data_IF_191700294935
#
_entry.id   IF_191700294935
#
_cell.length_a   1.000
_cell.length_b   1.000
_cell.length_c   1.000
_cell.angle_alpha   90.00
_cell.angle_beta   90.00
_cell.angle_gamma   90.00
#
_symmetry.space_group_name_H-M   'P 1'
#
loop_
_entity.id
_entity.type
_entity.pdbx_description
1 polymer ?
#
# COMPACT_ATOMS: atom_id res chain seq x y z
N UNK A 1 1.22 9.26 -12.29
CA UNK A 1 0.68 9.72 -11.33
C UNK A 1 -0.36 10.73 -11.32
N UNK A 2 -1.46 10.72 -10.94
CA UNK A 2 -2.59 11.20 -11.27
C UNK A 2 -2.45 13.25 -10.23
N UNK A 3 -2.95 13.78 -10.87
CA UNK A 3 -3.35 14.90 -10.33
C UNK A 3 -3.23 15.05 -8.81
N UNK A 4 -4.35 14.31 -8.32
CA UNK A 4 -5.01 14.00 -7.21
C UNK A 4 -4.35 12.99 -6.49
N UNK A 5 -3.43 12.21 -7.25
CA UNK A 5 -2.37 11.26 -6.49
C UNK A 5 -1.36 12.21 -5.74
N UNK A 6 -0.84 13.39 -6.41
CA UNK A 6 0.06 14.25 -6.51
C UNK A 6 -0.48 15.22 -4.69
N UNK A 7 -1.45 15.47 -4.88
CA UNK A 7 -1.96 16.16 -3.65
C UNK A 7 -2.58 15.42 -2.32
N UNK A 8 -2.85 14.26 -2.69
CA UNK A 8 -2.78 13.24 -1.69
C UNK A 8 -1.41 12.69 -1.08
N UNK A 9 -0.76 11.90 -1.95
CA UNK A 9 0.51 11.76 -1.33
C UNK A 9 1.24 13.14 -0.48
N UNK A 10 1.28 13.98 -0.88
CA UNK A 10 1.32 16.02 -0.50
C UNK A 10 0.81 15.91 0.80
N UNK A 11 -0.26 16.34 1.17
CA UNK A 11 -1.40 15.94 1.92
C UNK A 11 -0.77 15.14 3.52
N UNK A 12 -0.87 13.38 2.90
CA UNK A 12 -0.19 12.82 4.36
C UNK A 12 0.96 12.98 4.46
N UNK A 13 2.22 13.30 3.85
CA UNK A 13 3.45 13.71 4.46
C UNK A 13 3.15 15.10 5.05
N UNK A 14 2.21 16.02 4.77
CA UNK A 14 2.06 17.24 5.65
C UNK A 14 1.66 16.72 7.06
N UNK A 15 0.73 15.39 7.43
CA UNK A 15 0.07 15.32 8.36
C UNK A 15 0.96 13.99 9.12
N UNK A 16 2.07 13.67 8.16
CA UNK A 16 3.06 12.98 9.37
C UNK A 16 3.77 13.45 9.90
N UNK A 17 4.37 15.20 9.47
CA UNK A 17 5.08 15.86 10.10
C UNK A 17 4.02 16.23 11.81
N UNK A 18 3.14 15.98 12.14
CA UNK A 18 2.37 15.53 13.67
C UNK A 18 3.12 13.92 14.28
N UNK A 19 4.24 13.30 13.35
CA UNK A 19 4.37 12.21 14.38
C UNK A 19 5.81 12.69 14.77
N UNK A 20 6.05 13.48 14.97
CA UNK A 20 7.68 14.18 15.77
C UNK A 20 7.40 15.08 16.48
N UNK A 21 7.44 14.62 17.85
CA UNK A 21 7.04 15.39 19.16
C UNK A 21 7.96 16.88 18.64
N UNK A 22 6.92 18.27 19.22
CA UNK A 22 7.33 19.05 19.30
C UNK A 22 8.54 18.82 20.14
N UNK A 23 9.61 19.54 20.24
CA UNK A 23 10.87 19.48 21.07
C UNK A 23 10.36 20.45 22.44
N UNK A 24 11.08 20.54 23.56
CA UNK A 24 10.94 21.36 24.68
C UNK A 24 10.61 22.41 24.42
N UNK A 25 10.50 23.77 24.72
CA UNK A 25 10.07 25.26 24.99
C UNK A 25 8.75 25.63 24.48
N UNK A 26 8.59 27.30 24.25
CA UNK A 26 7.50 28.06 24.18
C UNK A 26 6.76 27.27 23.19
N UNK A 27 7.00 26.53 21.88
CA UNK A 27 6.36 25.65 21.20
C UNK A 27 5.95 24.30 21.28
N UNK A 28 6.07 23.63 22.42
CA UNK A 28 5.85 22.27 23.08
C UNK A 28 4.80 21.94 22.37
N UNK A 29 3.74 22.85 22.99
CA UNK A 29 1.91 22.76 23.00
C UNK A 29 1.27 23.09 21.03
N UNK A 30 2.57 22.80 19.91
CA UNK A 30 1.88 23.37 18.86
C UNK A 30 1.75 22.02 18.11
N UNK A 31 0.86 21.13 17.92
CA UNK A 31 0.98 19.81 17.25
C UNK A 31 1.82 20.03 15.76
N UNK A 32 2.54 19.97 14.86
CA UNK A 32 2.67 19.78 13.90
C UNK A 32 4.37 20.43 13.25
N UNK A 33 4.56 21.29 14.74
CA UNK A 33 5.74 22.15 14.42
C UNK A 33 7.23 21.10 14.48
N UNK A 34 6.98 20.28 15.22
CA UNK A 34 8.58 18.97 15.73
C UNK A 34 9.48 19.15 14.91
N UNK A 35 8.68 19.38 13.15
CA UNK A 35 9.22 18.82 11.63
C UNK A 35 10.12 20.41 11.40
N UNK A 36 8.84 21.09 11.45
CA UNK A 36 9.59 22.61 11.27
C UNK A 36 10.87 23.25 11.97
N UNK A 37 11.37 22.71 13.32
CA UNK A 37 12.27 22.70 13.33
C UNK A 37 13.61 22.22 13.12
N UNK A 38 13.58 21.21 12.24
CA UNK A 38 14.04 19.98 11.63
C UNK A 38 15.83 21.05 10.20
N UNK A 39 15.47 22.05 10.07
CA UNK A 39 16.29 23.00 8.90
C UNK A 39 17.58 22.38 9.20
N UNK A 40 18.11 22.02 8.00
CA UNK A 40 19.64 21.75 7.89
C UNK A 40 20.32 20.19 8.38
N UNK A 41 19.90 19.53 9.05
CA UNK A 41 20.42 18.72 9.54
C UNK A 41 19.93 17.21 9.03
N UNK A 42 18.95 17.47 8.58
CA UNK A 42 18.30 16.10 7.72
C UNK A 42 18.78 15.33 7.11
N UNK A 43 19.72 15.99 6.23
CA UNK A 43 20.18 14.53 5.01
C UNK A 43 20.91 13.36 5.82
N UNK A 44 21.14 13.88 6.83
CA UNK A 44 21.95 12.36 7.77
C UNK A 44 21.11 11.68 8.85
N UNK A 45 19.48 12.03 9.20
CA UNK A 45 18.78 11.82 10.00
C UNK A 45 17.48 11.31 9.28
N UNK A 46 17.19 11.44 7.87
CA UNK A 46 16.21 11.01 7.79
C UNK A 46 16.59 10.37 6.08
N UNK A 47 16.34 9.10 5.38
CA UNK A 47 16.07 8.04 4.50
C UNK A 47 15.62 7.86 3.73
N UNK A 48 15.14 8.42 2.13
CA UNK A 48 13.74 7.96 1.43
C UNK A 48 14.25 6.78 0.38
N UNK A 49 13.57 5.60 0.66
CA UNK A 49 13.91 4.62 -0.53
C UNK A 49 12.71 4.59 -1.46
N UNK A 50 12.54 4.16 -2.65
CA UNK A 50 11.14 4.08 -3.64
C UNK A 50 12.11 2.56 -4.85
N UNK A 51 11.25 1.90 -4.97
CA UNK A 51 11.04 1.54 -6.30
C UNK A 51 11.67 1.95 -7.66
N UNK A 52 11.87 1.54 -8.41
CA UNK A 52 12.59 2.07 -9.74
C UNK A 52 10.90 2.50 -10.38
N UNK A 53 9.75 1.98 -9.94
CA UNK A 53 8.39 2.16 -10.62
C UNK A 53 8.25 3.78 -10.96
N UNK A 54 8.64 4.64 -11.64
CA UNK A 54 8.36 5.93 -12.09
C UNK A 54 6.93 6.70 -11.38
N UNK A 55 6.03 5.91 -11.12
CA UNK A 55 4.65 6.55 -10.41
C UNK A 55 5.00 6.11 -8.44
N UNK A 56 5.86 4.99 -8.43
CA UNK A 56 5.71 5.46 -6.63
C UNK A 56 7.20 5.78 -6.52
N UNK A 57 8.01 6.80 -7.41
CA UNK A 57 9.49 7.72 -7.49
C UNK A 57 8.88 8.68 -7.15
N UNK A 58 7.52 9.10 -8.20
CA UNK A 58 7.03 10.28 -7.61
C UNK A 58 5.72 10.57 -6.70
N UNK A 59 5.54 9.97 -6.37
CA UNK A 59 4.94 9.64 -5.06
C UNK A 59 5.59 9.88 -4.28
N UNK A 60 6.43 9.05 -3.74
CA UNK A 60 7.94 9.57 -2.79
C UNK A 60 8.37 10.47 -2.57
N UNK A 61 8.49 11.81 -3.75
CA UNK A 61 9.06 12.85 -4.24
C UNK A 61 7.72 13.82 -3.59
N UNK A 62 6.20 13.28 -3.73
CA UNK A 62 5.49 14.05 -3.57
C UNK A 62 4.95 14.24 -2.32
N UNK A 63 5.18 12.81 -1.33
CA UNK A 63 5.06 12.65 0.03
C UNK A 63 6.50 13.67 0.63
N UNK A 64 7.29 13.38 0.02
CA UNK A 64 8.58 14.20 0.81
C UNK A 64 8.74 15.60 0.94
N UNK A 65 8.42 16.44 -0.81
CA UNK A 65 7.48 17.54 -0.31
C UNK A 65 6.57 18.10 0.54
N UNK A 66 5.40 17.33 0.94
CA UNK A 66 4.40 17.80 1.55
C UNK A 66 4.87 17.12 3.32
N UNK A 67 5.98 16.13 3.88
CA UNK A 67 6.52 16.05 4.96
C UNK A 67 7.53 16.99 5.13
N UNK A 68 8.74 17.82 4.14
CA UNK A 68 9.40 18.15 4.53
C UNK A 68 9.31 20.09 4.09
N UNK A 69 7.81 20.25 3.39
CA UNK A 69 7.43 21.79 3.52
C UNK A 69 8.22 22.55 2.77
N UNK A 70 8.56 21.53 1.45
CA UNK A 70 9.59 21.85 0.33
C UNK A 70 9.15 22.71 -0.59
N UNK A 71 9.38 23.68 -1.02
CA UNK A 71 8.86 24.78 -2.33
C UNK A 71 9.57 23.73 -3.46
N UNK A 72 8.75 24.45 -4.58
CA UNK A 72 9.54 23.78 -5.77
C UNK A 72 9.09 22.64 -6.54
N UNK A 73 8.92 22.23 -7.68
CA UNK A 73 9.03 21.25 -8.56
C UNK A 73 9.22 19.29 -8.08
N UNK A 74 8.68 18.46 -8.30
CA UNK A 74 9.17 17.62 -7.58
C UNK A 74 10.35 16.92 -8.40
N UNK A 75 10.77 17.27 -9.52
CA UNK A 75 11.86 16.58 -10.50
C UNK A 75 13.17 17.09 -9.70
N UNK A 76 13.69 18.16 -8.74
CA UNK A 76 14.84 18.56 -7.82
C UNK A 76 14.26 17.38 -6.81
N UNK A 77 13.38 17.51 -6.20
CA UNK A 77 13.44 16.71 -4.70
C UNK A 77 13.31 15.35 -5.10
N UNK A 78 13.43 14.61 -5.92
CA UNK A 78 13.18 13.20 -6.62
C UNK A 78 14.91 13.06 -7.02
N UNK A 79 15.46 14.02 -7.20
CA UNK A 79 16.93 13.60 -7.80
C UNK A 79 17.50 13.98 -6.40
N UNK A 80 17.35 14.74 -5.92
CA UNK A 80 18.23 14.91 -4.47
C UNK A 80 17.90 14.10 -3.05
N UNK A 81 16.96 13.69 -3.07
CA UNK A 81 16.22 13.05 -1.92
C UNK A 81 15.46 11.34 -1.92
N UNK A 82 15.01 10.77 -3.14
CA UNK A 82 14.53 9.58 -3.40
C UNK A 82 15.45 8.98 -3.75
N UNK A 83 16.15 7.82 -2.89
CA UNK A 83 17.29 6.96 -3.49
C UNK A 83 16.65 5.96 -4.35
N UNK A 84 17.13 5.03 -4.97
CA UNK A 84 16.50 4.19 -5.28
C UNK A 84 17.04 2.68 -4.67
N UNK A 85 15.90 2.10 -4.45
CA UNK A 85 16.01 0.98 -3.44
C UNK A 85 16.44 -0.46 -4.40
N UNK A 86 16.60 0.31 -5.31
CA UNK A 86 17.27 -1.24 -6.58
C UNK A 86 18.98 -0.95 -5.93
N UNK A 87 19.42 -0.31 -5.75
CA UNK A 87 21.07 -0.08 -5.63
C UNK A 87 21.36 -0.63 -4.45
N UNK A 88 20.72 -1.50 -3.70
CA UNK A 88 20.73 -2.25 -2.61
C UNK A 88 19.86 -3.89 -2.45
N UNK A 89 19.32 -3.67 -3.70
CA UNK A 89 18.16 -4.74 -3.79
C UNK A 89 17.29 -5.58 -2.48
N UNK A 90 16.87 -3.95 -1.96
CA UNK A 90 15.84 -3.76 -1.16
C UNK A 90 14.48 -3.91 -1.45
N UNK A 91 14.32 -3.92 -2.25
CA UNK A 91 12.41 -3.87 -2.82
C UNK A 91 12.58 -5.00 -3.84
N UNK A 92 13.83 -5.94 -4.61
CA UNK A 92 14.00 -6.98 -5.40
C UNK A 92 12.97 -7.99 -5.03
N UNK A 93 12.54 -9.01 -6.13
CA UNK A 93 11.70 -9.88 -5.70
C UNK A 93 13.09 -11.06 -5.79
N UNK A 94 12.99 -11.94 -5.46
CA UNK A 94 13.82 -13.29 -5.23
C UNK A 94 13.06 -14.22 -6.47
N UNK A 95 13.84 -14.51 -7.41
CA UNK A 95 13.61 -15.37 -8.60
C UNK A 95 12.81 -16.72 -8.38
N UNK A 96 13.19 -17.74 -7.00
CA UNK A 96 12.25 -18.61 -6.58
C UNK A 96 11.05 -18.21 -5.80
N UNK A 97 11.27 -16.86 -5.27
CA UNK A 97 9.09 -16.71 -4.78
C UNK A 97 8.21 -16.56 -6.03
N UNK A 98 9.04 -16.24 -7.11
CA UNK A 98 7.97 -16.07 -8.69
C UNK A 98 7.24 -17.20 -8.92
N UNK A 99 8.33 -18.06 -8.42
CA UNK A 99 7.86 -20.12 -9.21
C UNK A 99 6.60 -20.04 -8.21
N UNK A 100 6.05 -20.37 -7.10
CA UNK A 100 5.57 -20.16 -5.55
C UNK A 100 4.38 -19.33 -6.01
N UNK A 101 4.77 -18.19 -6.65
CA UNK A 101 3.83 -17.14 -6.79
C UNK A 101 3.06 -17.72 -8.27
N UNK A 102 3.79 -17.85 -9.39
CA UNK A 102 3.08 -18.05 -10.69
C UNK A 102 1.95 -19.89 -10.61
N UNK A 103 2.65 -20.45 -9.60
CA UNK A 103 2.12 -21.92 -8.90
C UNK A 103 0.21 -21.60 -8.62
N UNK A 104 0.69 -20.39 -7.85
CA UNK A 104 -0.66 -20.19 -7.35
C UNK A 104 -1.51 -18.99 -8.15
N UNK A 105 -0.79 -18.53 -9.04
CA UNK A 105 -1.87 -17.51 -9.68
C UNK A 105 -2.31 -18.68 -10.54
N UNK A 106 -1.62 -19.90 -11.17
CA UNK A 106 -2.05 -20.53 -12.30
C UNK A 106 -3.59 -21.30 -11.71
N UNK A 107 -3.05 -22.29 -10.26
CA UNK A 107 -4.36 -22.84 -9.71
C UNK A 107 -5.85 -21.98 -9.53
N UNK A 108 -5.15 -20.67 -9.04
CA UNK A 108 -6.38 -19.92 -8.74
C UNK A 108 -7.03 -19.53 -10.28
N UNK A 109 -6.84 -19.43 -11.54
CA UNK A 109 -7.04 -19.44 -12.50
C UNK A 109 -7.83 -20.53 -12.66
N UNK A 110 -7.28 -21.90 -13.01
CA UNK A 110 -7.97 -23.00 -12.63
C UNK A 110 -9.59 -23.07 -12.18
N UNK A 111 -9.18 -22.56 -11.06
CA UNK A 111 -10.42 -22.50 -9.79
C UNK A 111 -11.80 -21.28 -10.57
N UNK A 112 -11.12 -20.70 -11.12
CA UNK A 112 -11.95 -19.73 -11.60
C UNK A 112 -12.72 -19.74 -12.75
N UNK A 113 -12.00 -21.13 -13.83
CA UNK A 113 -12.82 -21.29 -14.99
C UNK A 113 -13.72 -22.64 -14.69
N UNK A 114 -14.32 -23.13 -13.77
CA UNK A 114 -15.37 -23.47 -13.00
C UNK A 114 -16.81 -23.37 -13.32
N UNK A 115 -18.01 -23.42 -14.07
CA UNK A 115 -19.29 -22.61 -14.27
C UNK A 115 -20.22 -23.24 -13.09
N UNK A 116 -19.83 -23.35 -12.03
CA UNK A 116 -21.16 -23.67 -11.29
C UNK A 116 -20.66 -22.84 -10.47
N UNK A 117 -21.95 -22.68 -9.24
CA UNK A 117 -21.89 -22.40 -8.04
C UNK A 117 -20.36 -22.96 -7.07
N UNK A 118 -19.85 -21.94 -6.23
CA UNK A 118 -18.62 -22.54 -5.38
C UNK A 118 -19.43 -23.11 -3.87
N UNK A 119 -18.92 -24.64 -4.19
CA UNK A 119 -19.12 -25.35 -2.93
C UNK A 119 -19.29 -25.16 -1.41
N UNK A 120 -18.77 -25.73 -0.50
CA UNK A 120 -18.10 -25.08 0.81
C UNK A 120 -16.84 -25.81 1.03
N UNK A 121 -16.58 -26.89 0.02
CA UNK A 121 -15.44 -27.29 -0.12
C UNK A 121 -13.94 -26.20 -0.95
N UNK A 122 -15.01 -25.97 -2.36
CA UNK A 122 -14.00 -24.43 -2.91
C UNK A 122 -13.94 -23.13 -2.44
N UNK A 123 -14.83 -22.86 -1.22
CA UNK A 123 -14.50 -22.02 -0.16
C UNK A 123 -13.67 -22.06 0.71
N UNK A 124 -13.25 -23.47 1.14
CA UNK A 124 -12.50 -23.63 2.29
C UNK A 124 -10.77 -23.81 1.29
N UNK A 125 -11.29 -24.03 0.10
CA UNK A 125 -10.16 -24.31 -0.39
C UNK A 125 -9.31 -22.92 -1.01
N UNK A 126 -10.50 -21.94 -1.35
CA UNK A 126 -10.18 -20.22 -1.44
C UNK A 126 -9.82 -19.66 -0.78
N UNK A 127 -10.20 -20.03 0.69
CA UNK A 127 -10.25 -19.40 1.83
C UNK A 127 -9.65 -20.19 3.09
N UNK A 128 -8.91 -20.99 3.17
CA UNK A 128 -8.77 -21.64 4.28
C UNK A 128 -8.42 -20.80 5.80
N UNK A 129 -7.65 -19.85 5.50
CA UNK A 129 -7.86 -18.27 6.75
C UNK A 129 -8.73 -17.56 7.00
N UNK A 130 -10.29 -18.19 6.57
CA UNK A 130 -10.86 -17.54 7.03
C UNK A 130 -11.07 -15.66 6.95
N UNK A 131 -10.61 -15.05 5.96
CA UNK A 131 -10.56 -13.95 5.74
C UNK A 131 -11.80 -13.52 5.94
N UNK A 132 -12.24 -12.25 6.18
CA UNK A 132 -13.83 -11.67 6.26
C UNK A 132 -13.91 -11.66 5.07
N UNK A 133 -12.99 -10.19 4.35
CA UNK A 133 -12.82 -9.89 3.12
C UNK A 133 -13.08 -10.36 1.72
N UNK A 134 -12.16 -11.86 1.55
CA UNK A 134 -12.59 -12.82 1.13
C UNK A 134 -13.67 -13.66 1.06
N UNK A 135 -14.13 -13.96 2.35
CA UNK A 135 -15.69 -14.71 2.12
C UNK A 135 -16.82 -13.89 2.08
N UNK A 136 -16.46 -12.51 1.95
CA UNK A 136 -18.00 -11.53 1.55
C UNK A 136 -17.60 -11.50 -0.05
N UNK A 137 -16.46 -11.49 -0.53
CA UNK A 137 -16.40 -11.76 -2.36
C UNK A 137 -17.00 -13.18 -2.55
N UNK A 138 -16.52 -14.11 -1.82
CA UNK A 138 -17.14 -15.50 -2.43
C UNK A 138 -18.28 -15.58 -2.05
N UNK A 139 -19.08 -14.99 -1.34
CA UNK A 139 -20.69 -14.78 -1.00
C UNK A 139 -21.24 -14.62 -2.31
N UNK A 140 -20.57 -13.07 -2.63
CA UNK A 140 -21.03 -12.27 -3.56
C UNK A 140 -20.73 -13.08 -5.24
N UNK A 141 -19.93 -13.23 -5.29
CA UNK A 141 -19.03 -13.72 -6.73
C UNK A 141 -20.33 -14.98 -6.95
N UNK A 142 -20.58 -16.21 -6.06
CA UNK A 142 -21.06 -17.75 -5.88
C UNK A 142 -20.33 -18.41 -7.28
N UNK A 143 -20.81 -17.70 -8.53
CA UNK A 143 -20.16 -18.31 -9.77
C UNK A 143 -18.97 -17.70 -10.59
N UNK A 144 -18.00 -17.94 -10.17
CA UNK A 144 -17.08 -17.28 -11.28
C UNK A 144 -16.99 -16.78 -12.60
N UNK A 145 -17.48 -17.72 -13.16
CA UNK A 145 -17.44 -17.51 -14.89
C UNK A 145 -18.73 -16.82 -15.31
N UNK A 146 -20.22 -16.87 -14.05
CA UNK A 146 -21.39 -16.28 -14.38
C UNK A 146 -20.79 -14.72 -13.95
N UNK A 147 -20.11 -14.53 -13.04
CA UNK A 147 -19.91 -12.87 -12.69
C UNK A 147 -18.82 -12.53 -13.58
N UNK A 148 -17.70 -13.22 -14.18
CA UNK A 148 -16.78 -12.87 -15.33
C UNK A 148 -17.61 -12.82 -16.72
N UNK A 149 -18.71 -13.22 -17.15
CA UNK A 149 -19.15 -12.93 -18.04
C UNK A 149 -20.02 -11.60 -18.03
N UNK A 150 -20.76 -11.36 -16.53
CA UNK A 150 -21.74 -10.24 -16.25
C UNK A 150 -20.54 -9.13 -16.26
N UNK A 151 -19.52 -9.22 -16.07
CA UNK A 151 -18.13 -7.92 -16.34
C UNK A 151 -17.90 -7.76 -17.42
N UNK A 152 -18.05 -9.21 -18.80
CA UNK A 152 -17.77 -8.97 -19.91
C UNK A 152 -18.63 -8.30 -20.94
N UNK A 153 -20.05 -8.25 -20.42
CA UNK A 153 -21.50 -7.42 -21.00
C UNK A 153 -21.10 -5.88 -20.56
N UNK A 154 -21.01 -5.69 -18.93
CA UNK A 154 -20.69 -4.46 -19.01
C UNK A 154 -19.38 -3.42 -19.89
N UNK A 155 -18.14 -4.08 -20.20
CA UNK A 155 -17.53 -4.01 -20.85
C UNK A 155 -18.25 -3.79 -21.90
N UNK A 156 -18.55 -4.39 -22.86
CA UNK A 156 -18.73 -4.34 -24.08
C UNK A 156 -20.16 -2.97 -24.07
N UNK A 157 -21.16 -3.39 -23.45
CA UNK A 157 -21.99 -1.69 -23.03
C UNK A 157 -21.16 -0.56 -23.16
N UNK A 158 -20.05 -0.31 -22.16
CA UNK A 158 -19.60 0.49 -22.08
C UNK A 158 -18.72 1.09 -22.91
N UNK A 159 -18.24 -0.01 -23.68
CA UNK A 159 -17.60 0.70 -25.24
C UNK A 159 -18.27 1.19 -26.36
N UNK A 160 -19.77 0.52 -26.35
CA UNK A 160 -20.83 1.12 -27.34
C UNK A 160 -20.70 2.14 -26.47
N UNK A 161 -21.20 2.69 -25.60
CA UNK A 161 -21.74 4.39 -24.86
C UNK A 161 -20.10 5.34 -25.22
N UNK A 162 -19.14 4.78 -25.00
CA UNK A 162 -18.29 5.38 -25.28
C UNK A 162 -17.45 6.05 -26.66
N UNK A 163 -18.29 4.38 -27.43
CA UNK A 163 -18.33 5.11 -29.27
C UNK A 163 -19.64 5.70 -28.98
N UNK A 164 -20.26 6.30 -29.11
CA UNK A 164 -21.60 6.79 -28.91
C UNK A 164 -21.03 8.34 -28.95
N UNK A 165 -20.92 8.38 -27.44
CA UNK A 165 -20.25 9.87 -27.03
C UNK A 165 -19.42 10.32 -27.79
N UNK A 166 -18.58 9.38 -27.97
CA UNK A 166 -16.97 10.63 -29.24
C UNK A 166 -17.71 10.44 -30.70
N UNK A 167 -18.19 9.62 -31.07
CA UNK A 167 -19.03 10.35 -32.50
C UNK A 167 -20.01 11.29 -32.07
N UNK A 168 -20.77 11.72 -31.23
CA UNK A 168 -21.40 13.01 -30.85
C UNK A 168 -20.88 14.00 -30.39
N UNK A 169 -19.28 14.13 -29.93
CA UNK A 169 -18.92 14.96 -29.08
C UNK A 169 -18.55 15.72 -30.63
N UNK A 170 -19.58 16.75 -30.95
CA UNK A 170 -18.91 17.88 -31.65
C UNK A 170 -17.56 18.86 -31.02
N UNK A 171 -17.46 19.17 -29.37
CA UNK A 171 -16.87 20.11 -28.84
C UNK A 171 -15.74 19.63 -27.86
N UNK A 172 -14.55 19.39 -27.79
CA UNK A 172 -13.77 20.07 -26.82
C UNK A 172 -14.17 19.24 -24.91
N UNK A 173 -15.36 18.06 -24.88
CA UNK A 173 -15.24 17.15 -23.71
C UNK A 173 -13.35 16.12 -23.44
N UNK A 174 -13.17 17.14 -23.14
CA UNK A 174 -11.31 16.35 -22.56
C UNK A 174 -11.89 15.24 -21.19
N UNK A 175 -11.59 14.20 -21.11
CA UNK A 175 -11.36 13.17 -19.83
C UNK A 175 -10.69 14.12 -18.90
N UNK A 176 -10.72 13.62 -17.79
CA UNK A 176 -9.54 13.99 -16.67
C UNK A 176 -8.60 13.51 -17.16
N UNK A 177 -7.84 15.06 -16.58
CA UNK A 177 -6.45 14.78 -17.18
C UNK A 177 -6.01 14.76 -18.47
N UNK A 178 -6.86 15.46 -19.66
CA UNK A 178 -7.02 15.59 -20.89
C UNK A 178 -6.94 14.45 -21.40
N UNK A 179 -7.02 13.36 -21.34
CA UNK A 179 -7.61 11.80 -21.86
C UNK A 179 -8.72 12.13 -22.97
N UNK A 180 -8.21 11.47 -23.88
CA UNK A 180 -9.29 11.69 -25.23
C UNK A 180 -9.98 10.57 -25.47
N UNK A 181 -11.36 10.85 -25.99
CA UNK A 181 -11.87 9.82 -26.13
C UNK A 181 -11.47 8.27 -26.97
N UNK A 182 -10.96 8.28 -27.72
CA UNK A 182 -10.13 7.39 -28.49
C UNK A 182 -9.09 6.51 -27.31
N UNK A 183 -8.24 7.56 -26.35
CA UNK A 183 -7.73 6.69 -25.46
C UNK A 183 -8.46 6.03 -23.96
N UNK A 184 -9.53 6.59 -24.00
CA UNK A 184 -10.36 5.88 -23.36
C UNK A 184 -11.19 4.13 -23.66
N UNK A 185 -11.03 4.65 -25.20
CA UNK A 185 -11.63 3.69 -25.91
C UNK A 185 -10.64 2.42 -26.67
N UNK A 186 -9.61 3.07 -26.76
CA UNK A 186 -8.59 2.03 -26.59
C UNK A 186 -8.33 0.92 -25.38
N UNK A 187 -8.14 1.72 -24.27
CA UNK A 187 -8.21 1.20 -22.80
C UNK A 187 -9.00 0.06 -22.77
N UNK A 188 -10.74 0.31 -22.14
CA UNK A 188 -11.64 -0.30 -22.87
C UNK A 188 -11.67 -1.55 -23.42
N UNK A 189 -11.53 -1.04 -25.33
CA UNK A 189 -11.66 -2.26 -25.98
C UNK A 189 -10.17 -3.02 -25.68
N UNK A 190 -8.93 -2.60 -25.84
CA UNK A 190 -7.89 -3.53 -25.49
C UNK A 190 -8.46 -4.30 -24.31
N UNK A 191 -8.98 -4.00 -22.88
CA UNK A 191 -9.55 -4.72 -22.00
C UNK A 191 -10.32 -5.94 -22.64
N UNK A 192 -11.19 -5.44 -23.14
CA UNK A 192 -12.42 -6.25 -23.71
C UNK A 192 -11.66 -7.53 -24.74
N UNK A 193 -10.82 -7.04 -25.32
CA UNK A 193 -10.25 -8.06 -25.93
C UNK A 193 -9.43 -9.37 -25.34
N UNK A 194 -8.54 -8.67 -24.27
CA UNK A 194 -7.44 -9.71 -23.04
C UNK A 194 -8.65 -10.04 -22.27
N UNK A 195 -9.58 -9.56 -22.35
CA UNK A 195 -10.06 -10.61 -20.55
C UNK A 195 -10.94 -11.77 -21.37
N UNK A 196 -11.09 -12.09 -22.38
CA UNK A 196 -12.35 -13.00 -22.62
C UNK A 196 -11.08 -13.83 -24.03
N UNK A 197 -10.76 -14.93 -23.83
CA UNK A 197 -9.52 -15.76 -24.95
C UNK A 197 -10.23 -16.27 -25.86
N UNK A 198 -9.80 -16.63 -26.82
CA UNK A 198 -10.50 -17.28 -28.13
C UNK A 198 -11.22 -18.66 -27.61
N UNK A 199 -10.79 -19.22 -26.84
CA UNK A 199 -11.33 -20.59 -26.20
C UNK A 199 -12.67 -20.27 -25.68
N UNK A 200 -12.80 -19.13 -25.08
CA UNK A 200 -14.26 -18.84 -24.76
C UNK A 200 -14.12 -18.60 -22.83
N UNK A 201 -12.92 -19.17 -22.47
CA UNK A 201 -12.48 -18.98 -21.02
C UNK A 201 -12.31 -17.58 -20.40
N UNK A 202 -12.06 -16.93 -19.35
CA UNK A 202 -11.30 -15.72 -19.27
C UNK A 202 -9.95 -15.51 -18.15
N UNK A 203 -9.34 -14.72 -18.84
CA UNK A 203 -7.98 -14.34 -18.37
C UNK A 203 -8.21 -13.34 -17.06
N UNK A 204 -8.09 -13.99 -15.55
CA UNK A 204 -8.57 -13.07 -14.35
C UNK A 204 -7.36 -12.89 -14.36
N UNK A 205 -5.92 -12.58 -14.69
CA UNK A 205 -5.14 -11.63 -14.09
C UNK A 205 -5.24 -10.08 -14.51
N UNK A 206 -6.09 -10.10 -15.66
CA UNK A 206 -7.16 -8.45 -16.18
C UNK A 206 -7.93 -8.56 -14.91
N UNK A 207 -8.36 -9.04 -13.95
CA UNK A 207 -9.62 -8.63 -12.91
C UNK A 207 -8.81 -7.41 -12.26
N UNK A 208 -7.44 -7.09 -11.65
CA UNK A 208 -7.32 -5.88 -11.15
C UNK A 208 -7.25 -4.76 -12.12
N UNK A 209 -7.09 -4.80 -13.48
CA UNK A 209 -7.06 -3.77 -14.61
C UNK A 209 -8.16 -3.22 -14.49
N UNK A 210 -9.34 -4.14 -14.61
CA UNK A 210 -10.85 -4.18 -14.87
C UNK A 210 -11.03 -2.96 -13.83
N UNK A 211 -10.80 -3.52 -12.79
CA UNK A 211 -11.19 -3.04 -11.44
C UNK A 211 -10.63 -1.18 -11.17
N UNK A 212 -9.73 -1.54 -11.42
CA UNK A 212 -8.50 0.22 -11.48
C UNK A 212 -9.38 0.97 -12.31
N UNK A 213 -9.70 0.45 -13.70
CA UNK A 213 -9.82 1.42 -14.67
C UNK A 213 -11.91 1.94 -14.50
N UNK A 214 -12.26 0.85 -14.15
CA UNK A 214 -13.53 1.22 -13.31
C UNK A 214 -13.59 1.87 -12.50
N UNK A 215 -13.12 2.05 -11.41
CA UNK A 215 -12.70 2.85 -10.35
C UNK A 215 -12.24 3.68 -10.28
N UNK A 216 -11.31 4.00 -10.97
CA UNK A 216 -11.24 5.74 -11.91
C UNK A 216 -12.04 6.29 -12.87
N UNK A 217 -13.02 5.50 -13.54
CA UNK A 217 -14.06 6.45 -14.47
C UNK A 217 -14.77 6.80 -13.33
N UNK A 218 -15.52 6.14 -12.87
CA UNK A 218 -16.42 6.25 -12.04
C UNK A 218 -16.24 7.40 -10.58
N UNK A 219 -14.58 7.25 -10.50
CA UNK A 219 -14.71 8.78 -9.56
C UNK A 219 -13.87 10.38 -10.31
N UNK A 220 -13.72 10.05 -11.49
CA UNK A 220 -13.50 11.13 -12.26
C UNK A 220 -14.20 11.78 -13.55
N UNK A 221 -14.78 10.07 -14.59
CA UNK A 221 -15.36 10.60 -16.00
C UNK A 221 -16.40 10.55 -16.06
N UNK A 222 -17.14 9.65 -14.72
CA UNK A 222 -18.89 9.56 -14.31
C UNK A 222 -19.90 10.40 -14.51
N UNK A 223 -19.27 11.75 -14.63
CA UNK A 223 -19.97 13.11 -15.00
C UNK A 223 -20.37 13.09 -16.74
N UNK A 224 -19.02 12.33 -17.05
CA UNK A 224 -19.59 12.86 -18.36
C UNK A 224 -19.96 11.27 -18.95
N UNK A 225 -19.65 9.88 -18.72
CA UNK A 225 -19.92 8.62 -19.01
C UNK A 225 -21.47 8.52 -18.93
N UNK A 226 -21.60 8.99 -18.07
CA UNK A 226 -23.31 8.56 -17.47
C UNK A 226 -23.71 7.26 -17.52
N UNK A 227 -23.13 5.98 -17.21
CA UNK A 227 -23.14 4.61 -17.48
C UNK A 227 -24.26 4.24 -16.35
N UNK A 228 -25.55 3.69 -16.95
CA UNK A 228 -26.45 3.47 -15.77
C UNK A 228 -26.09 2.32 -14.71
N UNK A 229 -25.60 1.40 -15.07
CA UNK A 229 -24.80 0.19 -14.85
C UNK A 229 -23.62 0.12 -14.26
N UNK A 230 -22.90 1.14 -14.03
CA UNK A 230 -21.73 1.37 -13.60
C UNK A 230 -21.26 0.98 -12.08
N UNK A 231 -22.14 1.23 -11.64
CA UNK A 231 -22.16 0.64 -9.81
C UNK A 231 -22.21 -0.61 -9.61
N UNK A 232 -23.11 -1.44 -10.78
CA UNK A 232 -22.97 -2.77 -10.39
C UNK A 232 -21.82 -3.18 -11.47
N UNK A 233 -21.89 -2.79 -12.04
CA UNK A 233 -20.23 -3.06 -12.79
C UNK A 233 -18.91 -2.93 -11.87
N UNK A 234 -18.74 -1.42 -10.99
CA UNK A 234 -17.76 -1.74 -9.79
C UNK A 234 -18.16 -2.50 -8.71
N UNK A 235 -19.22 -2.97 -8.49
CA UNK A 235 -19.47 -3.72 -7.47
C UNK A 235 -18.99 -5.69 -7.99
N UNK A 236 -19.19 -5.82 -9.22
CA UNK A 236 -18.69 -7.13 -9.47
C UNK A 236 -17.24 -7.18 -10.11
N UNK A 237 -16.79 -6.44 -10.64
CA UNK A 237 -15.30 -6.21 -10.95
C UNK A 237 -14.54 -6.19 -9.34
N UNK A 238 -14.98 -5.00 -8.38
CA UNK A 238 -14.54 -5.10 -6.98
C UNK A 238 -14.70 -6.52 -6.21
N UNK A 239 -15.58 -7.22 -6.35
CA UNK A 239 -16.00 -8.54 -5.38
C UNK A 239 -14.36 -9.63 -5.81
N UNK A 240 -14.66 -9.50 -7.29
CA UNK A 240 -13.20 -10.66 -8.35
C UNK A 240 -12.21 -10.10 -7.64
N UNK A 241 -11.80 -8.64 -7.82
CA UNK A 241 -10.47 -8.19 -7.19
C UNK A 241 -10.35 -8.72 -6.15
N UNK A 242 -11.15 -8.41 -4.72
CA UNK A 242 -11.11 -8.61 -3.38
C UNK A 242 -10.72 -10.19 -2.76
N UNK A 243 -11.29 -11.23 -4.27
CA UNK A 243 -11.18 -12.16 -4.08
C UNK A 243 -9.90 -12.88 -4.91
N UNK A 244 -9.56 -12.30 -5.92
CA UNK A 244 -8.38 -12.55 -6.39
C UNK A 244 -6.77 -11.97 -6.24
N UNK A 245 -7.08 -10.75 -5.52
CA UNK A 245 -5.70 -10.10 -5.56
C UNK A 245 -5.23 -10.53 -4.38
N UNK A 246 -5.57 -11.03 -2.92
CA UNK A 246 -4.93 -11.43 -2.32
C UNK A 246 -4.49 -12.64 -2.17
N UNK A 247 -5.15 -13.30 -2.81
CA UNK A 247 -4.81 -14.71 -3.36
C UNK A 247 -3.95 -15.23 -4.57
N UNK A 248 -3.26 -14.30 -5.19
CA UNK A 248 -2.02 -14.18 -5.69
C UNK A 248 -1.12 -14.56 -5.27
N UNK A 249 -0.60 -13.38 -3.93
CA UNK A 249 0.28 -13.72 -3.14
C UNK A 249 0.21 -14.88 -1.83
N UNK A 250 -0.37 -16.21 -2.10
CA UNK A 250 0.02 -17.26 -1.59
C UNK A 250 -1.91 -17.61 -0.88
N UNK A 251 -2.40 -18.68 -1.30
CA UNK A 251 -3.53 -19.26 -0.64
C UNK A 251 -3.51 -19.43 0.51
N UNK A 252 -2.96 -20.72 0.69
CA UNK A 252 -2.69 -21.06 2.63
C UNK A 252 -1.18 -20.65 3.34
N UNK A 253 -1.74 -20.44 4.74
CA UNK A 253 -0.18 -20.17 5.29
C UNK A 253 1.05 -20.04 5.05
N UNK A 254 1.13 -21.22 4.36
CA UNK A 254 2.37 -21.99 3.96
C UNK A 254 3.10 -21.16 2.55
N UNK A 255 2.22 -21.07 2.13
CA UNK A 255 2.08 -20.42 0.46
C UNK A 255 2.13 -18.88 1.03
N UNK A 256 1.99 -18.20 1.34
CA UNK A 256 1.74 -16.90 2.08
C UNK A 256 2.83 -16.02 2.59
N UNK A 257 3.46 -17.16 3.42
CA UNK A 257 4.69 -17.01 4.14
C UNK A 257 5.87 -17.31 3.56
N UNK A 258 5.96 -18.20 2.56
CA UNK A 258 7.10 -18.34 1.07
C UNK A 258 7.17 -17.61 0.35
N UNK A 259 6.06 -16.58 -0.08
CA UNK A 259 5.85 -15.91 -1.30
C UNK A 259 6.58 -14.69 -0.32
N UNK A 260 5.83 -14.51 0.74
CA UNK A 260 6.24 -13.16 1.17
C UNK A 260 7.19 -13.13 2.07
N UNK A 261 8.35 -14.06 2.42
CA UNK A 261 9.34 -14.08 2.87
C UNK A 261 10.52 -13.89 1.99
N UNK A 262 10.14 -14.54 0.24
CA UNK A 262 11.11 -14.44 -1.09
C UNK A 262 10.88 -13.01 -1.40
N UNK A 263 9.94 -12.41 -0.85
CA UNK A 263 9.89 -10.99 -1.33
C UNK A 263 10.55 -9.87 -0.50
N UNK A 264 10.01 -10.27 0.49
CA UNK A 264 10.18 -9.15 1.99
C UNK A 264 11.45 -9.21 2.80
N UNK A 265 12.38 -10.35 2.54
CA UNK A 265 13.32 -10.55 3.31
C UNK A 265 14.55 -9.88 3.09
N UNK A 266 14.91 -8.71 2.15
CA UNK A 266 16.12 -7.89 1.99
C UNK A 266 15.49 -6.97 3.31
N UNK A 267 14.19 -6.05 3.18
CA UNK A 267 13.54 -5.16 3.64
C UNK A 267 13.49 -5.52 5.07
N UNK A 268 13.00 -6.80 5.12
CA UNK A 268 13.07 -7.56 6.82
C UNK A 268 14.44 -7.08 7.54
N UNK A 269 15.33 -7.75 7.18
CA UNK A 269 16.53 -7.87 7.46
C UNK A 269 17.02 -6.57 7.94
N UNK A 270 17.22 -5.45 6.87
CA UNK A 270 17.35 -4.36 7.01
C UNK A 270 16.37 -3.32 7.73
N UNK A 271 15.48 -3.62 8.14
CA UNK A 271 13.99 -3.10 9.30
C UNK A 271 14.54 -3.84 10.67
N UNK A 272 15.37 -5.26 10.65
CA UNK A 272 15.85 -5.56 12.03
C UNK A 272 17.01 -4.82 12.44
N UNK A 273 18.04 -5.04 11.00
CA UNK A 273 19.23 -4.37 11.24
C UNK A 273 19.19 -2.70 11.96
N UNK A 274 18.24 -1.91 11.52
CA UNK A 274 17.99 -0.87 11.89
C UNK A 274 17.29 -0.59 13.09
N UNK A 275 16.84 -1.12 13.56
CA UNK A 275 15.97 -1.39 14.63
C UNK A 275 17.57 -1.72 15.74
N UNK A 276 17.91 -2.91 15.98
CA UNK A 276 18.71 -3.30 16.68
C UNK A 276 20.46 -2.35 17.00
N UNK A 277 20.21 -1.48 15.58
CA UNK A 277 21.56 -0.36 15.64
C UNK A 277 21.01 0.43 16.53
N UNK A 278 19.67 0.92 16.71
CA UNK A 278 19.37 1.65 18.06
C UNK A 278 19.38 1.32 19.09
N UNK A 279 19.50 -0.10 19.42
CA UNK A 279 19.15 -0.51 21.23
C UNK A 279 20.69 -0.79 21.67
N UNK A 280 21.55 -1.63 20.77
CA UNK A 280 22.75 -1.43 20.89
C UNK A 280 23.68 -0.69 20.57
N UNK A 281 24.17 0.60 21.24
CA UNK A 281 24.55 1.36 20.87
C UNK A 281 26.72 0.13 20.60
N UNK A 282 26.83 -0.38 20.03
CA UNK A 282 27.99 -1.50 19.63
C UNK A 282 28.99 -0.01 18.83
N UNK A 283 30.08 0.31 19.55
CA UNK A 283 30.91 1.25 19.11
C UNK A 283 31.76 0.42 17.98
N UNK A 284 31.61 -0.49 17.52
CA UNK A 284 32.68 -1.63 16.57
C UNK A 284 31.95 -2.19 15.48
N UNK A 285 30.96 -2.00 15.15
CA UNK A 285 30.48 -2.30 13.84
C UNK A 285 31.13 -1.22 12.64
N UNK A 286 32.30 -1.42 12.31
CA UNK A 286 32.76 -0.51 10.85
C UNK A 286 31.95 -1.12 9.44
N UNK A 287 31.24 -1.42 9.83
CA UNK A 287 30.23 -2.57 8.13
C UNK A 287 29.66 -1.20 7.82
N UNK A 288 28.61 -0.12 8.48
CA UNK A 288 28.19 1.13 8.37
C UNK A 288 28.75 2.05 8.21
N UNK A 289 30.25 2.47 8.52
CA UNK A 289 30.26 3.63 8.19
C UNK A 289 30.79 4.85 6.96
N UNK A 290 29.71 4.05 6.59
CA UNK A 290 29.13 4.84 5.20
C UNK A 290 28.18 5.57 5.54
N UNK A 291 27.08 5.51 6.41
CA UNK A 291 26.07 6.50 7.14
C UNK A 291 26.08 6.65 8.53
N UNK A 292 27.58 6.46 8.98
CA UNK A 292 27.31 7.89 10.18
C UNK A 292 28.98 8.88 9.70
N UNK A 293 28.18 10.40 10.71
CA UNK A 293 29.88 11.05 10.44
C UNK A 293 30.88 10.16 11.50
N UNK A 294 32.35 10.51 10.58
CA UNK A 294 33.46 9.97 11.11
C UNK A 294 33.91 10.92 12.45
N UNK A 295 34.09 9.56 13.54
CA UNK A 295 34.03 11.02 15.08
C UNK A 295 35.09 11.69 14.98
N UNK A 296 35.95 11.26 14.22
CA UNK A 296 37.68 12.16 13.94
C UNK A 296 37.55 13.48 13.67
N UNK A 297 36.81 13.55 12.49
CA UNK A 297 36.32 14.66 11.64
C UNK A 297 35.38 15.54 12.11
N UNK A 298 34.32 14.89 13.56
CA UNK A 298 32.86 15.48 13.84
C UNK A 298 33.23 16.50 15.21
N UNK A 299 34.03 17.23 15.14
CA UNK A 299 34.62 18.49 16.71
C UNK A 299 34.14 19.36 16.06
N UNK A 300 33.13 20.10 17.07
CA UNK A 300 31.79 21.02 17.02
C UNK A 300 30.25 20.28 16.48
N UNK A 301 30.26 19.13 16.30
CA UNK A 301 29.00 18.77 15.75
C UNK A 301 28.01 18.89 16.88
N UNK A 302 27.23 19.09 17.39
CA UNK A 302 25.87 18.94 18.69
C UNK A 302 25.75 17.58 18.91
N UNK A 303 25.81 16.70 18.07
CA UNK A 303 25.54 15.13 18.41
C UNK A 303 26.64 14.13 17.41
N UNK A 304 27.48 14.14 17.64
CA UNK A 304 28.58 12.85 17.40
C UNK A 304 28.31 11.93 16.88
N UNK A 305 27.08 10.89 17.23
CA UNK A 305 26.35 9.61 17.27
C UNK A 305 25.40 10.09 15.81
N UNK A 306 25.78 10.76 15.42
CA UNK A 306 24.30 10.99 13.91
C UNK A 306 24.09 9.25 13.66
N UNK A 307 23.07 9.23 13.58
CA UNK A 307 22.58 7.74 12.68
C UNK A 307 20.86 8.00 11.85
N UNK A 308 20.68 7.74 11.32
CA UNK A 308 19.48 8.09 10.25
C UNK A 308 18.15 7.48 11.46
N UNK A 309 17.61 8.21 11.78
CA UNK A 309 16.57 7.74 13.02
C UNK A 309 14.86 7.71 11.67
N UNK A 310 14.85 8.03 10.51
CA UNK A 310 13.88 7.81 10.12
C UNK A 310 14.13 7.26 8.85
N UNK A 311 13.49 5.98 8.45
CA UNK A 311 13.66 5.61 6.80
C UNK A 311 12.63 5.54 6.41
N UNK A 312 11.87 6.08 5.00
CA UNK A 312 10.64 5.67 3.95
C UNK A 312 10.66 5.02 3.11
N UNK A 313 10.21 4.07 3.08
CA UNK A 313 9.93 3.39 1.87
C UNK A 313 8.58 3.19 1.21
N UNK A 314 8.95 3.20 -0.13
CA UNK A 314 7.71 3.81 -1.07
C UNK A 314 7.69 2.16 -2.39
N UNK A 315 7.05 1.58 -2.30
CA UNK A 315 7.23 0.20 -2.53
C UNK A 315 5.59 0.03 -3.53
N UNK A 316 5.43 -0.58 -4.62
CA UNK A 316 3.84 -1.58 -4.85
C UNK A 316 3.30 -1.90 -3.90
N UNK A 317 2.13 -2.25 -4.30
CA UNK A 317 0.75 -3.23 -3.72
C UNK A 317 1.09 -4.31 -3.24
N UNK A 318 2.13 -4.84 -4.62
CA UNK A 318 2.49 -6.34 -4.16
C UNK A 318 3.26 -6.35 -2.74
N UNK A 319 4.56 -5.49 -3.17
CA UNK A 319 4.95 -5.77 -1.72
C UNK A 319 4.54 -5.69 -0.40
N UNK A 320 3.21 -4.96 -0.66
CA UNK A 320 2.76 -4.31 0.77
C UNK A 320 2.15 -5.99 1.22
N UNK A 321 1.08 -6.40 0.26
CA UNK A 321 0.84 -7.80 0.46
C UNK A 321 1.35 -8.75 1.43
N UNK A 322 2.56 -8.55 0.75
CA UNK A 322 3.71 -9.55 1.08
C UNK A 322 4.41 -9.38 2.48
N UNK A 323 4.61 -8.34 2.77
CA UNK A 323 5.08 -7.82 4.03
C UNK A 323 3.59 -8.07 4.93
N UNK A 324 2.21 -8.06 4.30
CA UNK A 324 1.34 -8.00 5.79
C UNK A 324 1.38 -9.73 5.74
N UNK A 325 1.41 -10.54 4.92
CA UNK A 325 1.38 -11.72 5.09
C UNK A 325 2.55 -12.27 6.05
N UNK A 326 3.73 -11.63 6.02
CA UNK A 326 4.78 -12.10 6.95
C UNK A 326 4.42 -11.92 7.81
N UNK A 327 4.05 -10.22 8.51
CA UNK A 327 3.57 -9.52 9.54
C UNK A 327 2.49 -10.53 10.17
N UNK A 328 1.57 -10.70 9.89
CA UNK A 328 0.50 -11.71 10.58
C UNK A 328 0.74 -12.84 10.81
N UNK A 329 0.97 -13.34 10.07
CA UNK A 329 1.33 -15.08 9.74
C UNK A 329 2.71 -15.41 10.44
N UNK A 330 3.41 -14.91 10.56
CA UNK A 330 5.10 -15.00 10.70
C UNK A 330 5.87 -15.61 12.54
N UNK A 331 4.28 -15.39 12.98
CA UNK A 331 4.44 -15.55 14.71
C UNK A 331 5.08 -14.67 15.61
N UNK A 332 4.93 -13.14 15.14
CA UNK A 332 5.49 -12.42 15.96
C UNK A 332 4.71 -12.36 17.74
N UNK A 333 3.04 -12.59 17.33
CA UNK A 333 2.33 -12.55 18.55
C UNK A 333 1.67 -13.85 18.91
N UNK A 334 0.66 -14.40 19.79
CA UNK A 334 -0.04 -15.36 19.99
C UNK A 334 -1.26 -14.91 19.63
N UNK A 335 -2.60 -14.87 19.35
CA UNK A 335 -3.79 -14.08 18.75
C UNK A 335 -4.27 -14.87 20.19
N UNK A 336 -4.03 -16.24 21.09
CA UNK A 336 -5.11 -16.37 21.83
C UNK A 336 -4.84 -15.34 23.36
N UNK A 337 -3.64 -14.91 23.32
CA UNK A 337 -2.98 -14.83 24.57
C UNK A 337 -3.08 -12.87 24.57
N UNK A 338 -2.88 -12.78 23.39
CA UNK A 338 -2.86 -10.90 23.03
C UNK A 338 -4.26 -10.57 22.63
N UNK A 339 -4.86 -9.86 23.44
CA UNK A 339 -6.14 -9.34 23.13
C UNK A 339 -5.99 -7.98 22.12
N UNK A 340 -5.20 -7.29 22.28
CA UNK A 340 -4.76 -5.85 21.05
C UNK A 340 -4.07 -6.69 19.85
N UNK A 341 -3.07 -7.54 19.46
CA UNK A 341 -2.56 -8.17 18.62
C UNK A 341 -4.39 -9.06 17.70
N UNK A 342 -4.89 -9.30 18.73
CA UNK A 342 -5.99 -10.24 17.77
C UNK A 342 -7.45 -8.87 17.24
N UNK A 343 -7.78 -8.21 17.95
CA UNK A 343 -8.22 -7.25 17.54
C UNK A 343 -7.85 -6.31 16.43
N UNK A 344 -6.59 -6.64 16.20
CA UNK A 344 -5.54 -6.07 14.86
C UNK A 344 -6.29 -7.14 13.71
N UNK A 345 -5.46 -8.23 14.30
CA UNK A 345 -5.34 -8.69 13.28
C UNK A 345 -7.29 -9.22 12.43
N UNK A 346 -7.81 -9.28 13.31
CA UNK A 346 -9.90 -8.51 13.19
C UNK A 346 -9.47 -7.46 12.24
N UNK A 347 -8.89 -6.81 12.12
CA UNK A 347 -9.38 -5.66 11.61
C UNK A 347 -8.94 -5.62 10.49
N UNK A 348 -7.47 -6.06 9.96
CA UNK A 348 -6.88 -6.51 9.02
C UNK A 348 -7.68 -7.57 8.08
N UNK A 349 -8.16 -8.46 8.82
CA UNK A 349 -9.13 -9.77 8.27
C UNK A 349 -10.40 -8.63 6.85
N UNK A 350 -10.57 -7.77 7.76
CA UNK A 350 -11.64 -6.89 6.98
C UNK A 350 -11.25 -6.17 5.84
N UNK A 351 -9.76 -6.01 6.26
CA UNK A 351 -9.46 -5.24 5.31
C UNK A 351 -9.69 -5.56 3.69
N UNK A 352 -10.55 -5.07 2.65
CA UNK A 352 -10.69 -5.90 1.57
C UNK A 352 -9.46 -5.47 0.54
N UNK A 353 -8.68 -4.43 0.43
CA UNK A 353 -8.33 -3.33 -0.42
C UNK A 353 -7.25 -2.59 0.20
N UNK A 354 -5.68 -3.12 -0.48
CA UNK A 354 -4.82 -1.97 0.00
C UNK A 354 -4.88 -0.37 -0.80
N UNK A 355 -5.46 0.43 -0.27
CA UNK A 355 -5.64 1.68 -1.59
C UNK A 355 -4.01 3.14 -1.71
N UNK A 356 -3.97 3.66 -2.64
CA UNK A 356 -2.99 4.18 -2.88
C UNK A 356 -2.43 5.08 -1.43
N UNK A 357 -1.12 5.10 -1.11
CA UNK A 357 -0.72 5.28 0.16
C UNK A 357 -0.91 4.42 1.10
N UNK A 358 -1.26 3.53 1.36
CA UNK A 358 -1.66 2.30 1.83
C UNK A 358 -0.05 2.40 3.31
N UNK A 359 -0.07 2.67 4.34
CA UNK A 359 0.64 2.29 5.39
C UNK A 359 1.05 1.34 6.25
N UNK A 360 2.40 0.74 6.32
CA UNK A 360 2.88 0.45 7.65
C UNK A 360 3.80 1.22 8.82
N UNK A 361 3.56 1.36 9.86
CA UNK A 361 4.56 2.44 10.38
C UNK A 361 5.40 1.32 11.42
N UNK A 362 6.59 1.45 11.55
CA UNK A 362 6.85 0.83 12.57
C UNK A 362 7.97 1.54 13.56
N UNK A 363 7.55 1.94 14.96
CA UNK A 363 7.70 2.83 15.88
C UNK A 363 8.74 2.10 17.25
N UNK A 364 9.92 2.80 17.06
CA UNK A 364 10.75 2.44 18.29
C UNK A 364 11.07 3.17 19.05
N UNK A 365 10.55 2.90 20.57
CA UNK A 365 10.72 3.97 22.03
C UNK A 365 11.43 3.81 23.14
N UNK A 366 11.94 4.43 23.45
CA UNK A 366 13.48 4.08 24.47
C UNK A 366 12.27 4.81 25.71
N UNK A 367 12.35 4.21 26.54
CA UNK A 367 12.33 4.61 28.16
C UNK A 367 13.85 4.84 28.88
N UNK A 368 14.25 6.22 28.96
CA UNK A 368 15.55 6.68 29.81
C UNK A 368 15.06 6.18 30.79
N UNK A 369 14.24 6.18 31.89
CA UNK A 369 14.12 5.80 33.17
C UNK A 369 14.83 4.36 33.14
N UNK A 370 14.47 3.66 32.20
CA UNK A 370 15.09 2.20 33.12
C UNK A 370 16.22 2.08 32.80
N UNK A 371 16.73 0.93 33.38
CA UNK A 371 17.85 0.36 33.51
C UNK A 371 18.36 0.15 31.66
N UNK A 372 19.75 0.14 31.44
CA UNK A 372 20.10 0.08 30.32
C UNK A 372 20.06 -0.92 29.79
N UNK A 373 20.15 -2.54 30.53
CA UNK A 373 19.74 -3.70 30.18
C UNK A 373 18.42 -4.16 30.28
N UNK A 374 17.12 -3.31 31.10
CA UNK A 374 16.30 -3.47 31.12
C UNK A 374 14.93 -4.01 29.85
N UNK A 375 14.75 -5.05 29.56
CA UNK A 375 13.50 -5.69 28.25
C UNK A 375 12.37 -4.59 28.62
N UNK A 376 12.16 -3.91 29.44
CA UNK A 376 11.28 -2.95 29.45
C UNK A 376 11.83 -1.55 29.27
N UNK A 377 12.81 -0.79 28.21
CA UNK A 377 13.36 -0.42 27.91
C UNK A 377 13.03 0.34 26.43
N UNK A 378 12.89 -0.83 26.12
CA UNK A 378 12.31 -0.31 24.48
C UNK A 378 10.90 -0.72 24.23
N UNK A 379 9.95 -0.58 23.65
CA UNK A 379 8.51 -0.30 22.98
C UNK A 379 8.77 -0.57 21.70
N UNK A 380 7.76 -1.49 21.08
CA UNK A 380 7.96 -1.44 19.67
C UNK A 380 6.20 -1.19 19.19
N UNK A 381 6.17 -0.32 18.73
CA UNK A 381 4.76 -0.43 18.08
C UNK A 381 4.15 -0.28 16.41
N UNK A 382 3.07 -1.22 16.07
CA UNK A 382 2.97 -1.69 14.84
C UNK A 382 1.70 -0.61 14.30
N UNK A 383 1.92 0.23 13.44
CA UNK A 383 0.62 0.81 12.87
C UNK A 383 0.31 0.51 11.53
N UNK A 384 -1.14 -0.03 11.01
CA UNK A 384 -1.09 -0.46 9.71
C UNK A 384 -2.75 0.66 9.19
N UNK A 385 -2.61 1.12 7.66
CA UNK A 385 -3.44 1.97 7.44
C UNK A 385 -3.69 1.80 5.83
N UNK A 386 -4.95 0.82 5.53
CA UNK A 386 -5.02 0.47 4.14
C UNK A 386 -4.89 1.52 2.88
N UNK A 387 -4.39 2.66 3.61
CA UNK A 387 -4.82 3.83 2.31
C UNK A 387 -5.71 4.86 2.35
N UNK A 388 -5.48 5.44 1.78
CA UNK A 388 -6.56 6.39 0.88
C UNK A 388 -7.98 6.33 0.67
N UNK A 389 -8.81 6.67 1.39
CA UNK A 389 -9.79 5.96 1.71
C UNK A 389 -10.88 6.36 0.16
N UNK A 390 -11.32 5.64 -0.95
CA UNK A 390 -12.18 6.22 -2.05
C UNK A 390 -13.62 6.80 -1.87
N UNK A 391 -14.04 7.56 -2.53
CA UNK A 391 -15.41 8.51 -2.20
C UNK A 391 -16.31 7.59 -2.33
N UNK A 392 -16.36 6.32 -3.37
CA UNK A 392 -16.79 5.57 -3.84
C UNK A 392 -17.62 4.44 -2.53
N UNK A 393 -17.31 4.44 -1.81
CA UNK A 393 -16.51 3.24 -0.17
C UNK A 393 -17.91 3.96 0.79
N UNK A 394 -18.74 3.59 0.76
CA UNK A 394 -20.10 4.33 2.00
C UNK A 394 -19.81 3.99 3.43
N UNK A 395 -19.04 2.75 3.93
CA UNK A 395 -18.83 2.03 4.73
C UNK A 395 -17.26 1.51 4.73
N UNK A 396 -16.45 2.42 5.43
CA UNK A 396 -15.27 2.22 5.31
C UNK A 396 -14.81 1.76 7.12
N UNK A 397 -14.25 0.53 7.24
CA UNK A 397 -14.18 -0.02 8.39
C UNK A 397 -12.73 0.82 9.04
N UNK A 398 -13.96 1.47 10.17
CA UNK A 398 -12.99 2.25 11.22
C UNK A 398 -12.18 1.45 11.99
N UNK A 399 -10.88 1.66 11.77
CA UNK A 399 -9.75 0.97 12.47
C UNK A 399 -8.92 2.00 13.55
N UNK A 400 -8.21 1.64 14.69
CA UNK A 400 -7.93 2.42 15.31
C UNK A 400 -6.37 2.88 15.31
N UNK A 401 -6.03 2.37 13.80
CA UNK A 401 -4.74 2.58 13.70
C UNK A 401 -4.34 4.32 13.49
N UNK A 402 -3.12 4.86 13.04
CA UNK A 402 -2.72 6.27 13.08
C UNK A 402 -3.65 6.86 11.84
N UNK A 403 -4.69 7.48 12.50
CA UNK A 403 -5.53 8.40 11.57
C UNK A 403 -5.23 9.98 12.27
N UNK A 404 -4.66 10.71 10.86
CA UNK A 404 -4.56 11.94 11.20
C UNK A 404 -5.29 13.19 11.74
N UNK A 405 -5.79 13.47 13.20
CA UNK A 405 -6.69 14.03 13.35
C UNK A 405 -7.18 15.15 12.56
N UNK A 406 -7.98 15.62 11.61
CA UNK A 406 -8.46 16.46 11.21
C UNK A 406 -10.37 16.82 11.35
N UNK A 407 -10.37 17.27 12.76
CA UNK A 407 -11.56 17.40 13.65
C UNK A 407 -12.01 16.96 14.58
N UNK A 408 -11.57 17.44 15.82
CA UNK A 408 -12.30 17.74 16.80
C UNK A 408 -13.02 16.49 18.10
N UNK A 409 -11.82 16.15 19.08
CA UNK A 409 -12.43 15.56 20.07
C UNK A 409 -13.16 14.46 20.38
N UNK A 410 -12.37 13.53 20.49
CA UNK A 410 -12.36 11.98 20.73
C UNK A 410 -11.59 11.57 21.65
N UNK A 411 -11.82 11.09 22.45
CA UNK A 411 -10.60 10.46 23.60
C UNK A 411 -9.81 9.39 22.78
N UNK A 412 -8.55 9.23 23.50
CA UNK A 412 -7.44 8.64 22.66
C UNK A 412 -7.53 6.64 23.22
N UNK A 413 -7.91 5.94 22.24
CA UNK A 413 -7.72 4.46 23.03
C UNK A 413 -6.26 4.28 22.49
N UNK A 414 -5.18 4.16 22.76
CA UNK A 414 -3.98 3.69 22.17
C UNK A 414 -4.68 2.46 21.84
N UNK A 415 -3.35 1.46 20.74
CA UNK A 415 -3.86 0.64 20.33
C UNK A 415 -2.65 -0.09 20.38
#
# INVERSE_FOLDING_TARGET
>A
MTAGGRIQAEELGRVFRCMYPGGQGEYAGTQGLGLLRLHSTFRHDLKIYASDEGRVQMTAAAFAKGLLALEGELTPILVQMVKSANTNGLLDNDCDSSKYQNAVKQRLHEMMQVDREFTAEDMELLNPLHARSVQAALTFVKNPVKACDKIYGFIQELNVLIKSRRDDSRDDYHLYYGETWDLMQRRWSKLEKDFKLKSGSYDISKIPDIYDCIKYDLQHNQHVLQFPEAEDFYRYAKSLADLVIPQEYGITQKEKLTIGLGICSPLLKKIRSDLLTNTYATEDDESESVNRLNPHYSHGVSSPGRHVRTRLYFTSESHIHSLLNVLRLGGLFDETKDEQWRRAMDYVSLVSELNYMTQIVIMLYEDQTKDLTSDDRFHVELHFSPGVVCCLQKNHIKGPGFRPQSRSSGTFVKV
#
